data_IF_867653904231
#
_entry.id   IF_867653904231
#
_cell.length_a   1.000
_cell.length_b   1.000
_cell.length_c   1.000
_cell.angle_alpha   90.00
_cell.angle_beta   90.00
_cell.angle_gamma   90.00
#
_symmetry.space_group_name_H-M   'P 1'
#
loop_
_entity.id
_entity.type
_entity.pdbx_description
1 polymer ?
#
# COMPACT_ATOMS: atom_id res chain seq x y z
N UNK A 1 11.30 -43.36 -12.04
CA UNK A 1 10.39 -45.20 -11.96
C UNK A 1 9.70 -46.12 -12.70
N UNK A 2 9.28 -45.67 -13.83
CA UNK A 2 8.42 -46.19 -15.08
C UNK A 2 9.44 -47.16 -15.48
N UNK A 3 10.51 -46.82 -16.20
CA UNK A 3 11.51 -47.36 -16.93
C UNK A 3 12.66 -48.39 -15.86
N UNK A 4 12.69 -48.03 -14.89
CA UNK A 4 13.75 -48.69 -13.80
C UNK A 4 12.86 -49.79 -12.99
N UNK A 5 11.72 -49.56 -12.64
CA UNK A 5 11.53 -50.78 -11.77
C UNK A 5 9.94 -51.21 -11.94
N UNK A 6 8.74 -50.32 -13.15
CA UNK A 6 7.23 -50.80 -13.26
C UNK A 6 7.82 -51.85 -14.49
N UNK A 7 8.43 -51.29 -15.34
CA UNK A 7 8.52 -51.97 -17.14
C UNK A 7 9.32 -53.53 -16.63
N UNK A 8 10.70 -53.24 -15.68
CA UNK A 8 11.25 -54.68 -15.70
C UNK A 8 10.74 -55.60 -14.25
N UNK A 9 9.24 -54.96 -13.82
CA UNK A 9 8.65 -55.88 -12.66
C UNK A 9 9.60 -55.51 -11.13
N UNK A 10 10.32 -54.82 -10.87
CA UNK A 10 10.78 -54.69 -10.16
C UNK A 10 10.31 -53.76 -8.51
N UNK A 11 9.44 -55.11 -7.82
CA UNK A 11 8.80 -54.84 -6.55
C UNK A 11 9.12 -53.80 -5.42
N UNK A 12 10.74 -54.55 -5.56
CA UNK A 12 11.38 -54.49 -4.19
C UNK A 12 12.08 -53.58 -4.48
N UNK A 13 13.01 -52.38 -5.22
CA UNK A 13 13.07 -51.42 -5.88
C UNK A 13 12.23 -50.15 -6.14
N UNK A 14 10.75 -50.61 -6.40
CA UNK A 14 9.94 -49.86 -6.76
C UNK A 14 9.13 -49.63 -5.13
N UNK A 15 9.20 -50.51 -4.03
CA UNK A 15 8.92 -50.54 -2.61
C UNK A 15 9.71 -49.16 -2.09
N UNK A 16 11.08 -49.31 -2.26
CA UNK A 16 11.87 -48.19 -1.70
C UNK A 16 11.92 -47.38 -2.13
N UNK A 17 12.08 -47.28 -3.30
CA UNK A 17 12.00 -45.35 -4.34
C UNK A 17 10.46 -44.43 -3.51
N UNK A 18 9.65 -45.68 -3.61
CA UNK A 18 8.38 -44.73 -2.92
C UNK A 18 8.53 -44.65 -1.66
N UNK A 19 8.96 -45.54 -0.42
CA UNK A 19 9.29 -45.09 0.65
C UNK A 19 10.51 -43.60 0.63
N UNK A 20 11.46 -43.61 -0.07
CA UNK A 20 12.41 -42.08 -0.29
C UNK A 20 11.32 -41.38 -0.70
N UNK A 21 10.55 -40.92 -1.89
CA UNK A 21 9.27 -40.18 -1.92
C UNK A 21 8.94 -39.60 -1.00
N UNK A 22 8.28 -40.53 -0.46
CA UNK A 22 7.51 -40.55 0.90
C UNK A 22 8.49 -39.51 2.27
N UNK A 23 9.30 -39.73 2.10
CA UNK A 23 10.55 -39.13 3.08
C UNK A 23 10.29 -37.41 2.41
N UNK A 24 11.06 -37.85 1.43
CA UNK A 24 10.89 -36.50 0.80
C UNK A 24 9.56 -35.53 0.49
N UNK A 25 8.64 -36.19 0.29
CA UNK A 25 7.35 -35.14 0.43
C UNK A 25 7.25 -35.25 1.96
N UNK A 26 7.15 -36.07 2.80
CA UNK A 26 7.40 -35.13 4.65
C UNK A 26 8.29 -33.93 4.70
N UNK A 27 9.32 -34.12 4.40
CA UNK A 27 10.40 -33.09 4.72
C UNK A 27 9.88 -31.80 3.79
N UNK A 28 9.27 -31.97 2.22
CA UNK A 28 8.55 -30.95 1.89
C UNK A 28 7.51 -30.17 2.61
N UNK A 29 6.62 -31.38 3.12
CA UNK A 29 5.56 -30.80 4.08
C UNK A 29 5.98 -29.84 5.46
N UNK A 30 6.83 -30.33 6.04
CA UNK A 30 7.54 -30.04 7.01
C UNK A 30 8.04 -28.35 6.76
N UNK A 31 8.82 -28.48 5.74
CA UNK A 31 9.32 -27.33 5.39
C UNK A 31 8.64 -26.26 4.33
N UNK A 32 7.34 -26.39 4.09
CA UNK A 32 6.44 -25.54 4.01
C UNK A 32 5.83 -25.13 4.91
N UNK A 33 5.30 -25.75 6.09
CA UNK A 33 4.83 -25.35 7.26
C UNK A 33 6.18 -24.43 8.12
N UNK A 34 6.95 -24.92 8.20
CA UNK A 34 7.61 -24.03 8.72
C UNK A 34 8.44 -22.81 8.31
N UNK A 35 8.24 -22.72 6.81
CA UNK A 35 8.51 -21.55 6.70
C UNK A 35 7.33 -20.54 6.65
N UNK A 36 6.51 -21.12 6.65
CA UNK A 36 4.82 -20.04 6.36
C UNK A 36 5.13 -19.72 7.59
N UNK A 37 5.05 -20.51 8.97
CA UNK A 37 4.89 -20.02 10.43
C UNK A 37 6.15 -18.88 10.54
N UNK A 38 7.34 -19.25 10.27
CA UNK A 38 8.50 -17.95 9.98
C UNK A 38 8.07 -16.73 9.18
N UNK A 39 7.65 -16.86 8.56
CA UNK A 39 6.88 -15.63 7.53
C UNK A 39 6.05 -15.12 7.90
N UNK A 40 5.16 -15.81 8.27
CA UNK A 40 3.73 -15.14 8.81
C UNK A 40 4.02 -14.36 10.70
N UNK A 41 5.07 -14.88 11.52
CA UNK A 41 5.38 -14.80 12.45
C UNK A 41 6.66 -12.85 12.16
N UNK A 42 7.39 -12.70 11.23
CA UNK A 42 7.84 -11.97 10.99
C UNK A 42 7.46 -10.96 10.45
N UNK A 43 6.40 -11.35 9.58
CA UNK A 43 5.83 -10.17 8.51
C UNK A 43 5.17 -9.58 9.67
N UNK A 44 4.18 -10.22 10.79
CA UNK A 44 3.50 -9.63 11.42
C UNK A 44 4.22 -8.77 12.18
N UNK A 45 5.72 -8.89 12.93
CA UNK A 45 6.46 -8.18 13.89
C UNK A 45 7.11 -6.88 13.05
N UNK A 46 6.92 -6.73 11.44
CA UNK A 46 7.94 -5.91 10.92
C UNK A 46 6.59 -4.86 10.86
N UNK A 47 5.03 -5.30 10.57
CA UNK A 47 4.35 -4.96 10.00
C UNK A 47 3.63 -3.99 11.51
N UNK A 48 4.36 -4.93 12.78
CA UNK A 48 3.94 -4.29 13.87
C UNK A 48 4.86 -2.98 14.33
N UNK A 49 5.98 -3.58 13.92
CA UNK A 49 6.99 -2.14 14.08
C UNK A 49 7.01 -0.86 13.18
N UNK A 50 6.36 -0.91 12.02
CA UNK A 50 6.14 0.03 11.05
C UNK A 50 5.07 0.56 11.71
N UNK A 51 3.88 -0.31 12.03
CA UNK A 51 2.58 1.07 12.60
C UNK A 51 2.90 1.80 13.79
N UNK A 52 4.38 1.10 14.90
CA UNK A 52 4.40 1.95 16.14
C UNK A 52 5.17 2.82 15.82
N UNK A 53 6.57 2.86 14.80
CA UNK A 53 7.02 3.95 13.78
C UNK A 53 6.88 4.81 13.40
N UNK A 54 5.49 4.55 12.80
CA UNK A 54 4.39 5.68 12.17
C UNK A 54 3.96 6.45 13.21
N UNK A 55 3.57 5.90 13.86
CA UNK A 55 2.52 6.28 14.62
C UNK A 55 3.08 7.42 16.13
N UNK A 56 4.59 7.04 15.98
CA UNK A 56 5.06 7.64 17.34
C UNK A 56 5.99 9.10 16.38
N UNK A 57 5.93 8.76 15.65
CA UNK A 57 6.84 9.81 13.87
C UNK A 57 5.15 10.42 14.28
N UNK A 58 3.85 10.28 13.67
CA UNK A 58 3.05 11.02 14.05
C UNK A 58 2.99 12.24 14.52
N UNK A 59 3.10 11.64 16.18
CA UNK A 59 2.70 12.35 17.10
C UNK A 59 3.80 13.44 17.78
N UNK A 60 4.74 13.49 17.03
CA UNK A 60 5.62 14.28 17.04
C UNK A 60 5.48 15.61 15.71
N UNK A 61 4.97 15.60 14.74
CA UNK A 61 4.70 16.07 13.18
C UNK A 61 3.71 17.36 13.84
N UNK A 62 4.73 18.27 13.25
CA UNK A 62 3.98 19.44 13.62
C UNK A 62 2.54 19.86 12.83
N UNK A 63 1.53 20.88 13.70
CA UNK A 63 -0.11 20.86 13.37
C UNK A 63 -0.44 21.63 11.66
N UNK A 64 0.74 22.17 11.13
CA UNK A 64 0.93 22.59 9.78
C UNK A 64 1.00 21.31 9.00
N UNK A 65 1.59 20.18 9.29
CA UNK A 65 1.03 18.69 8.49
C UNK A 65 -0.25 18.72 8.20
N UNK A 66 -1.07 18.29 9.36
CA UNK A 66 -2.10 17.91 9.56
C UNK A 66 -3.00 18.87 8.96
N UNK A 67 -3.10 19.81 8.66
CA UNK A 67 -3.71 20.92 8.27
C UNK A 67 -3.62 21.06 6.84
N UNK A 68 -2.15 20.63 6.37
CA UNK A 68 -1.90 20.27 4.67
C UNK A 68 -2.45 18.73 4.35
N UNK A 69 -2.96 18.09 5.08
CA UNK A 69 -3.85 16.62 5.01
C UNK A 69 -5.18 16.14 5.20
N UNK A 70 -5.66 15.72 4.25
CA UNK A 70 -7.08 14.67 4.78
C UNK A 70 -6.84 14.12 6.08
N UNK A 71 -7.83 14.00 6.68
CA UNK A 71 -7.82 12.79 7.71
C UNK A 71 -8.17 11.53 7.10
N UNK A 72 -8.58 11.07 5.57
CA UNK A 72 -9.01 10.22 4.78
C UNK A 72 -7.43 9.41 4.33
N UNK A 73 -6.40 10.73 4.04
CA UNK A 73 -5.31 10.59 3.60
C UNK A 73 -4.34 9.73 4.32
N UNK A 74 -4.15 10.52 5.38
CA UNK A 74 -3.63 10.19 7.09
C UNK A 74 -4.28 8.88 7.20
N UNK A 75 -5.18 8.19 7.54
CA UNK A 75 -5.52 7.06 8.35
C UNK A 75 -5.62 5.98 6.71
N UNK A 76 -5.69 6.25 5.88
CA UNK A 76 -5.14 5.28 4.46
C UNK A 76 -3.59 4.76 4.85
N UNK A 77 -2.57 5.96 5.08
CA UNK A 77 -1.68 5.41 5.42
C UNK A 77 -1.32 4.16 6.40
N UNK A 78 -2.02 4.87 7.57
CA UNK A 78 -2.27 3.53 8.42
C UNK A 78 -2.69 2.13 8.28
N UNK A 79 -3.77 2.30 7.07
CA UNK A 79 -4.57 1.07 7.16
C UNK A 79 -4.01 0.17 5.75
N UNK A 80 -4.89 1.30 4.42
CA UNK A 80 -4.35 0.55 3.65
C UNK A 80 -3.16 0.37 2.87
N UNK A 81 -2.08 1.28 3.44
CA UNK A 81 -1.05 1.19 2.76
C UNK A 81 0.06 0.32 3.44
N UNK A 82 -0.13 -0.14 5.06
CA UNK A 82 0.35 -0.44 5.67
C UNK A 82 -0.34 -2.19 5.68
N UNK A 83 -1.65 -2.47 5.54
CA UNK A 83 -1.98 -3.62 4.81
C UNK A 83 -1.42 -4.33 3.45
N UNK A 84 -1.16 -3.41 2.37
CA UNK A 84 -0.52 -3.87 1.47
C UNK A 84 0.86 -3.92 1.64
N UNK A 85 1.65 -3.64 2.39
CA UNK A 85 2.69 -4.10 2.99
C UNK A 85 3.07 -5.44 3.64
N UNK A 86 2.20 -5.53 4.62
CA UNK A 86 1.55 -6.72 4.94
C UNK A 86 0.95 -7.82 4.51
N UNK A 87 0.68 -7.78 3.22
CA UNK A 87 0.09 -8.93 2.43
C UNK A 87 1.55 -8.72 1.45
N UNK A 88 2.37 -8.27 0.92
CA UNK A 88 3.16 -8.08 0.17
C UNK A 88 4.29 -9.35 1.01
N UNK A 89 4.49 -9.11 1.95
CA UNK A 89 5.44 -9.56 3.28
C UNK A 89 4.89 -10.94 3.19
N UNK A 90 3.71 -11.04 3.65
CA UNK A 90 3.17 -12.50 3.61
C UNK A 90 3.34 -13.86 2.67
N UNK A 91 2.66 -13.03 1.72
CA UNK A 91 2.24 -13.44 0.70
C UNK A 91 2.95 -13.31 -0.58
N UNK A 92 2.95 -11.87 -1.28
CA UNK A 92 3.67 -11.66 -2.57
C UNK A 92 5.34 -12.42 -2.88
N UNK A 93 6.24 -11.78 -1.86
CA UNK A 93 7.41 -12.38 -1.23
C UNK A 93 7.67 -14.08 -1.61
N UNK A 94 6.83 -14.70 -1.14
CA UNK A 94 7.03 -16.24 -0.59
C UNK A 94 6.72 -16.42 -2.55
N UNK A 95 5.48 -16.83 -2.63
CA UNK A 95 5.07 -16.42 -3.87
C UNK A 95 6.06 -16.29 -5.20
N UNK A 96 6.30 -15.52 -5.20
CA UNK A 96 7.27 -14.87 -6.20
C UNK A 96 9.02 -15.57 -6.28
N UNK A 97 9.19 -15.95 -5.43
CA UNK A 97 10.05 -16.82 -4.98
C UNK A 97 10.24 -18.38 -5.14
N UNK A 98 8.95 -18.71 -4.81
CA UNK A 98 8.21 -20.17 -5.45
C UNK A 98 8.05 -20.36 -6.73
N UNK A 99 7.71 -18.97 -7.56
CA UNK A 99 7.19 -19.21 -8.91
C UNK A 99 8.22 -19.32 -9.37
N UNK A 100 9.47 -18.21 -9.37
CA UNK A 100 10.81 -18.39 -9.65
C UNK A 100 11.62 -19.97 -9.92
N UNK A 101 11.54 -20.29 -8.47
CA UNK A 101 11.88 -21.22 -8.78
C UNK A 101 11.66 -22.51 -9.27
N UNK A 102 10.16 -22.61 -9.33
CA UNK A 102 9.28 -23.45 -9.93
C UNK A 102 9.72 -23.36 -11.51
N UNK A 103 9.17 -22.08 -12.21
CA UNK A 103 9.67 -21.81 -13.01
C UNK A 103 10.76 -22.42 -13.85
N UNK A 104 12.20 -21.96 -13.51
CA UNK A 104 13.45 -22.18 -13.83
C UNK A 104 13.79 -23.66 -12.92
N UNK A 105 13.38 -24.36 -12.54
CA UNK A 105 13.26 -25.86 -12.27
C UNK A 105 12.52 -26.66 -13.17
N UNK A 106 11.51 -26.11 -13.46
CA UNK A 106 10.81 -26.78 -14.77
C UNK A 106 11.65 -26.73 -16.04
N UNK A 107 12.30 -25.47 -16.29
CA UNK A 107 13.26 -25.56 -17.80
C UNK A 107 14.08 -26.51 -17.25
N UNK A 108 14.94 -25.77 -16.31
CA UNK A 108 15.92 -27.18 -16.12
C UNK A 108 15.78 -28.37 -16.87
N UNK A 109 14.75 -29.08 -16.09
CA UNK A 109 14.12 -30.57 -16.21
C UNK A 109 13.68 -30.67 -17.69
N UNK A 110 13.00 -29.88 -18.51
CA UNK A 110 12.47 -30.24 -19.38
C UNK A 110 13.82 -29.89 -20.62
N UNK A 111 14.45 -29.09 -20.64
CA UNK A 111 15.75 -29.33 -21.52
C UNK A 111 16.84 -30.77 -20.99
N UNK A 112 16.56 -30.69 -19.60
CA UNK A 112 17.63 -32.45 -19.27
C UNK A 112 17.13 -33.92 -19.89
N UNK A 113 15.45 -33.57 -19.60
CA UNK A 113 14.52 -34.73 -20.42
C UNK A 113 14.87 -35.02 -22.10
N UNK A 114 14.94 -33.97 -22.38
CA UNK A 114 14.83 -33.65 -24.17
C UNK A 114 15.42 -32.40 -24.64
N UNK A 115 16.12 -31.96 -24.91
CA UNK A 115 16.51 -30.26 -25.50
C UNK A 115 16.02 -30.37 -26.85
N UNK A 116 16.06 -31.43 -28.19
CA UNK A 116 14.89 -30.62 -29.25
C UNK A 116 13.56 -30.77 -28.98
N UNK A 117 13.22 -31.61 -28.00
CA UNK A 117 11.60 -31.13 -27.50
C UNK A 117 11.31 -30.05 -26.99
N UNK A 118 12.14 -30.10 -26.09
CA UNK A 118 12.30 -28.49 -25.33
C UNK A 118 12.30 -27.10 -26.11
N UNK A 119 12.86 -26.90 -26.98
CA UNK A 119 12.70 -25.82 -28.09
C UNK A 119 10.98 -25.46 -28.61
N UNK A 120 10.20 -26.74 -28.42
CA UNK A 120 8.70 -26.43 -28.65
C UNK A 120 8.38 -25.35 -27.58
N UNK A 121 8.57 -26.16 -25.99
CA UNK A 121 8.03 -25.53 -25.08
C UNK A 121 8.22 -23.99 -24.91
N UNK A 122 9.96 -24.22 -24.89
CA UNK A 122 10.35 -22.64 -25.08
C UNK A 122 9.47 -21.36 -26.29
N UNK A 123 9.24 -21.91 -27.01
CA UNK A 123 8.74 -20.95 -28.28
C UNK A 123 6.98 -20.88 -27.84
N UNK A 124 6.59 -22.15 -27.17
CA UNK A 124 5.54 -21.52 -26.69
C UNK A 124 5.38 -20.51 -25.16
N UNK A 125 6.02 -20.67 -24.40
CA UNK A 125 6.72 -19.52 -23.64
C UNK A 125 6.75 -18.46 -23.54
N UNK A 126 7.63 -18.37 -24.68
CA UNK A 126 7.27 -17.26 -25.52
C UNK A 126 6.47 -16.57 -25.95
N UNK A 127 5.68 -17.15 -26.83
CA UNK A 127 4.61 -16.88 -27.23
C UNK A 127 3.48 -16.56 -26.04
N UNK A 128 3.59 -16.95 -24.98
CA UNK A 128 2.86 -16.90 -23.72
C UNK A 128 2.96 -15.18 -23.18
N UNK A 129 4.30 -15.45 -22.93
CA UNK A 129 5.01 -13.99 -22.51
C UNK A 129 4.81 -12.37 -23.45
N UNK A 130 5.09 -12.83 -24.71
CA UNK A 130 4.22 -11.91 -25.78
C UNK A 130 3.07 -11.38 -25.50
N UNK A 131 2.01 -12.69 -25.46
CA UNK A 131 0.63 -12.46 -25.44
C UNK A 131 0.46 -11.41 -23.74
N UNK A 132 1.06 -11.98 -23.01
CA UNK A 132 0.40 -11.26 -21.80
C UNK A 132 0.75 -9.73 -21.64
N UNK A 133 2.54 -9.54 -22.10
CA UNK A 133 2.75 -8.07 -22.51
C UNK A 133 1.62 -7.49 -23.37
N UNK A 134 1.58 -7.96 -24.48
CA UNK A 134 0.58 -7.17 -25.37
C UNK A 134 -1.19 -6.85 -24.65
N UNK A 135 -1.55 -7.72 -24.20
CA UNK A 135 -2.69 -7.79 -23.56
C UNK A 135 -2.81 -7.08 -22.18
N UNK A 136 -1.25 -6.79 -20.75
CA UNK A 136 -1.43 -6.36 -20.23
C UNK A 136 -1.36 -4.19 -20.67
N UNK A 137 -0.69 -4.41 -21.58
CA UNK A 137 0.00 -2.81 -22.20
C UNK A 137 -2.00 -2.72 -22.49
N UNK A 138 -2.66 -3.07 -23.48
CA UNK A 138 -3.95 -2.62 -23.70
C UNK A 138 -4.65 -3.02 -22.22
N UNK A 139 -4.83 -3.87 -21.71
CA UNK A 139 -5.76 -3.64 -20.63
C UNK A 139 -5.20 -2.37 -19.32
N UNK A 140 -4.49 -1.99 -19.65
CA UNK A 140 -3.79 -0.91 -18.43
C UNK A 140 -4.33 0.63 -19.18
N UNK A 141 -4.46 0.30 -20.85
CA UNK A 141 -5.28 1.38 -20.99
C UNK A 141 -7.38 1.60 -20.73
N UNK A 142 -7.22 0.61 -21.00
CA UNK A 142 -9.20 0.50 -20.70
C UNK A 142 -9.20 0.36 -19.19
N UNK A 143 -8.87 -0.32 -18.27
CA UNK A 143 -8.49 0.23 -17.03
C UNK A 143 -8.28 1.70 -16.52
N UNK A 144 -7.31 2.13 -16.92
CA UNK A 144 -7.36 3.69 -16.87
C UNK A 144 -8.75 4.45 -17.32
N UNK A 145 -9.38 3.74 -18.47
CA UNK A 145 -10.50 4.53 -18.96
C UNK A 145 -11.62 4.84 -17.95
N UNK A 146 -11.52 3.40 -17.60
CA UNK A 146 -12.98 2.73 -16.43
C UNK A 146 -12.61 3.74 -15.22
N UNK A 147 -11.48 3.39 -14.97
CA UNK A 147 -11.02 4.64 -13.27
C UNK A 147 -11.60 6.16 -13.68
N UNK A 148 -11.12 6.97 -14.87
CA UNK A 148 -11.92 7.95 -15.70
C UNK A 148 -13.30 8.39 -15.15
N UNK A 149 -13.99 7.12 -16.20
CA UNK A 149 -15.63 7.32 -16.01
C UNK A 149 -15.93 7.08 -14.54
N UNK A 150 -15.48 5.93 -13.88
CA UNK A 150 -15.79 5.90 -11.94
C UNK A 150 -15.54 7.15 -11.58
N UNK A 151 -14.06 8.02 -11.64
CA UNK A 151 -14.10 9.13 -11.05
C UNK A 151 -15.52 10.37 -11.19
N UNK A 152 -15.63 10.57 -12.51
CA UNK A 152 -16.90 11.00 -13.16
C UNK A 152 -18.19 10.76 -12.63
N UNK A 153 -18.16 9.87 -12.63
CA UNK A 153 -19.60 9.14 -11.69
C UNK A 153 -19.80 9.32 -10.55
N UNK A 154 -18.44 9.27 -9.43
CA UNK A 154 -18.79 9.27 -8.15
C UNK A 154 -18.52 11.08 -8.05
N UNK A 155 -17.89 11.76 -8.66
CA UNK A 155 -17.62 13.02 -8.23
C UNK A 155 -19.63 13.59 -8.09
N UNK A 156 -19.97 13.09 -9.51
CA UNK A 156 -21.73 13.70 -9.84
C UNK A 156 -22.26 13.45 -8.57
N UNK A 157 -22.28 11.65 -8.40
CA UNK A 157 -23.03 11.74 -7.22
C UNK A 157 -22.79 12.61 -5.68
N UNK A 158 -21.30 12.58 -5.62
CA UNK A 158 -20.86 13.82 -4.25
C UNK A 158 -21.57 14.91 -4.94
N UNK A 159 -21.52 15.69 -5.80
CA UNK A 159 -22.29 16.99 -6.33
C UNK A 159 -23.81 16.93 -5.92
N UNK A 160 -24.09 16.22 -5.76
CA UNK A 160 -25.95 15.63 -5.80
C UNK A 160 -26.07 15.80 -4.72
N UNK A 161 -25.41 14.65 -3.93
CA UNK A 161 -25.56 14.48 -2.57
C UNK A 161 -25.27 15.81 -1.31
N UNK A 162 -24.44 16.64 -1.91
CA UNK A 162 -24.08 17.80 -1.13
C UNK A 162 -25.31 18.75 -1.38
N UNK A 163 -25.49 18.95 -3.10
CA UNK A 163 -26.26 20.07 -3.56
C UNK A 163 -28.37 19.42 -3.16
N UNK A 164 -28.62 18.13 -2.67
CA UNK A 164 -29.66 17.71 -2.64
C UNK A 164 -31.21 18.84 -2.47
N UNK A 165 -30.72 19.67 -1.18
CA UNK A 165 -31.78 21.12 -0.71
C UNK A 165 -31.88 21.24 -1.79
N UNK A 166 -31.24 22.11 -2.73
CA UNK A 166 -30.83 22.76 -3.88
C UNK A 166 -32.34 21.90 -5.09
N UNK A 167 -31.68 20.66 -5.26
CA UNK A 167 -31.96 19.87 -6.30
C UNK A 167 -33.86 19.62 -6.04
N UNK A 168 -33.86 19.50 -4.62
CA UNK A 168 -35.21 19.94 -4.15
C UNK A 168 -36.23 20.32 -4.23
N UNK A 169 -35.52 21.89 -4.42
CA UNK A 169 -35.93 22.89 -4.40
C UNK A 169 -36.41 23.26 -5.55
N UNK A 170 -35.23 22.89 -6.61
CA UNK A 170 -35.88 23.10 -8.39
C UNK A 170 -36.83 22.69 -9.31
N UNK A 171 -36.76 21.36 -8.11
CA UNK A 171 -37.66 20.05 -9.02
C UNK A 171 -36.36 19.54 -10.47
N UNK A 172 -35.50 18.98 -9.95
CA UNK A 172 -34.68 18.84 -11.04
C UNK A 172 -34.24 17.95 -11.47
N UNK A 173 -34.02 17.02 -10.35
CA UNK A 173 -34.13 15.42 -10.16
C UNK A 173 -33.83 15.14 -11.57
N UNK A 174 -35.03 15.11 -12.42
CA UNK A 174 -35.34 13.93 -14.04
C UNK A 174 -34.28 14.79 -14.82
N UNK A 175 -33.86 16.03 -14.93
CA UNK A 175 -32.56 16.09 -15.41
C UNK A 175 -31.36 15.49 -14.68
N UNK A 176 -31.21 15.60 -13.80
CA UNK A 176 -30.09 15.03 -13.14
C UNK A 176 -29.85 13.66 -13.47
N UNK A 177 -30.84 12.73 -13.55
CA UNK A 177 -30.92 11.35 -13.56
C UNK A 177 -30.42 11.14 -14.82
N UNK A 178 -30.90 11.79 -15.86
CA UNK A 178 -30.14 11.89 -17.42
C UNK A 178 -28.76 11.99 -17.55
N UNK A 179 -27.99 13.11 -16.39
CA UNK A 179 -27.04 13.09 -17.10
C UNK A 179 -26.43 11.96 -16.01
N UNK A 180 -27.00 11.61 -15.35
CA UNK A 180 -26.21 10.42 -14.20
C UNK A 180 -26.45 9.25 -15.13
N UNK A 181 -27.34 9.11 -15.74
CA UNK A 181 -27.61 7.49 -16.80
C UNK A 181 -26.35 8.20 -17.91
N UNK A 182 -26.12 9.23 -18.41
CA UNK A 182 -25.27 8.98 -19.37
C UNK A 182 -24.11 9.13 -19.23
N UNK A 183 -23.69 9.38 -17.83
CA UNK A 183 -21.84 9.18 -17.21
C UNK A 183 -22.00 7.73 -16.45
N UNK A 184 -23.48 6.92 -16.15
CA UNK A 184 -23.26 5.53 -16.23
C UNK A 184 -23.13 4.39 -17.54
N UNK A 185 -23.87 4.96 -18.48
CA UNK A 185 -23.44 4.21 -19.73
C UNK A 185 -22.36 4.52 -20.03
N UNK A 186 -21.51 5.86 -20.31
CA UNK A 186 -19.85 5.73 -20.44
C UNK A 186 -19.22 4.58 -19.09
N UNK A 187 -19.34 4.74 -18.56
CA UNK A 187 -18.66 3.89 -17.34
C UNK A 187 -19.03 2.38 -17.73
N UNK A 188 -19.92 1.95 -18.04
CA UNK A 188 -20.65 0.50 -18.37
C UNK A 188 -19.79 0.11 -19.59
N UNK A 189 -20.04 0.90 -20.47
CA UNK A 189 -19.10 0.79 -21.95
C UNK A 189 -17.44 0.37 -21.47
N UNK A 190 -16.72 1.35 -20.81
CA UNK A 190 -15.42 1.58 -20.21
C UNK A 190 -15.38 0.10 -19.40
N UNK A 191 -15.70 0.04 -18.44
CA UNK A 191 -15.72 -1.62 -17.84
C UNK A 191 -15.98 -2.67 -18.14
N UNK A 192 -16.73 -2.61 -19.83
CA UNK A 192 -17.11 -4.23 -20.09
C UNK A 192 -15.89 -4.34 -20.98
N UNK A 193 -15.52 -3.06 -21.63
CA UNK A 193 -14.09 -3.29 -22.19
C UNK A 193 -12.85 -3.85 -21.25
N UNK A 194 -12.59 -3.12 -20.22
CA UNK A 194 -11.57 -3.31 -19.04
C UNK A 194 -11.96 -4.98 -18.56
N UNK A 195 -12.97 -4.98 -18.63
CA UNK A 195 -13.45 -6.63 -17.82
C UNK A 195 -13.39 -7.60 -19.06
N UNK A 196 -13.27 -7.25 -20.09
CA UNK A 196 -13.08 -8.49 -21.45
C UNK A 196 -11.70 -8.35 -21.55
N UNK A 197 -10.96 -7.65 -21.90
CA UNK A 197 -9.57 -7.35 -21.95
C UNK A 197 -8.89 -8.27 -20.66
N UNK A 198 -9.37 -8.04 -19.12
CA UNK A 198 -8.61 -8.81 -18.59
C UNK A 198 -9.40 -10.15 -18.32
N UNK A 199 -10.80 -10.18 -18.90
CA UNK A 199 -10.95 -11.67 -18.84
C UNK A 199 -10.25 -12.72 -19.74
N UNK A 200 -10.17 -12.07 -20.56
CA UNK A 200 -9.72 -13.33 -21.67
C UNK A 200 -8.14 -13.41 -21.66
N UNK A 201 -7.44 -12.81 -20.60
CA UNK A 201 -6.39 -13.03 -20.56
C UNK A 201 -5.40 -15.29 -19.80
N UNK A 202 -6.29 -14.96 -18.43
CA UNK A 202 -6.54 -16.34 -18.09
C UNK A 202 -7.19 -17.71 -19.21
N UNK A 203 -7.89 -17.10 -19.78
CA UNK A 203 -8.28 -18.49 -21.21
C UNK A 203 -7.48 -18.66 -21.84
N UNK A 204 -7.03 -17.70 -22.52
CA UNK A 204 -5.96 -17.79 -23.87
C UNK A 204 -4.95 -18.31 -23.15
N UNK A 205 -4.22 -18.16 -21.52
CA UNK A 205 -2.85 -18.69 -21.37
C UNK A 205 -3.17 -20.22 -21.41
N UNK A 206 -4.45 -20.67 -20.67
CA UNK A 206 -4.72 -21.96 -20.26
C UNK A 206 -5.04 -22.49 -21.45
N UNK A 207 -5.64 -22.36 -22.96
CA UNK A 207 -5.70 -22.09 -24.16
C UNK A 207 -4.30 -22.81 -24.65
N UNK A 208 -3.57 -21.86 -24.64
CA UNK A 208 -2.36 -22.05 -25.43
C UNK A 208 -1.58 -22.72 -24.60
N UNK A 209 -1.47 -23.19 -23.17
CA UNK A 209 -1.20 -24.70 -22.30
C UNK A 209 -1.41 -25.46 -22.91
N UNK A 210 -3.00 -25.66 -23.27
CA UNK A 210 -3.25 -27.30 -23.44
C UNK A 210 -2.95 -27.48 -24.96
N UNK A 211 -2.48 -26.41 -26.23
CA UNK A 211 -2.18 -26.76 -27.31
C UNK A 211 -0.25 -27.03 -27.48
N UNK A 212 -0.07 -26.35 -26.49
CA UNK A 212 1.91 -27.04 -26.29
C UNK A 212 1.77 -28.12 -25.81
N UNK A 213 0.68 -28.51 -24.99
CA UNK A 213 1.00 -30.23 -24.15
C UNK A 213 0.74 -30.67 -25.52
N UNK A 214 -1.02 -30.55 -26.40
CA UNK A 214 -1.02 -31.75 -27.39
C UNK A 214 0.10 -31.60 -28.64
N UNK A 215 0.95 -30.53 -28.71
CA UNK A 215 2.24 -30.41 -29.82
C UNK A 215 3.08 -31.20 -28.98
N UNK A 216 3.59 -31.32 -27.75
CA UNK A 216 4.27 -31.82 -27.00
C UNK A 216 4.41 -33.05 -26.77
N UNK A 217 3.01 -33.63 -26.58
CA UNK A 217 2.20 -34.89 -27.10
C UNK A 217 2.34 -35.50 -28.16
N UNK A 218 2.22 -35.06 -29.33
CA UNK A 218 1.83 -35.63 -30.31
C UNK A 218 3.82 -36.01 -31.14
N UNK A 219 4.78 -34.78 -30.90
CA UNK A 219 6.14 -34.68 -31.12
C UNK A 219 6.87 -35.90 -30.49
N UNK A 220 6.14 -35.89 -29.25
CA UNK A 220 7.50 -36.67 -28.19
C UNK A 220 6.95 -37.78 -28.55
N UNK A 221 5.57 -38.21 -28.72
CA UNK A 221 5.03 -39.93 -28.92
C UNK A 221 6.12 -40.26 -30.31
N UNK A 222 6.13 -39.54 -31.50
CA UNK A 222 6.64 -39.57 -32.51
C UNK A 222 8.52 -39.96 -32.52
N UNK A 223 8.94 -38.72 -30.89
CA UNK A 223 10.33 -39.48 -30.55
C UNK A 223 10.48 -40.34 -30.17
N UNK A 224 9.30 -41.14 -29.11
CA UNK A 224 9.39 -42.43 -28.31
C UNK A 224 9.52 -43.55 -29.55
N UNK A 225 8.93 -43.00 -30.97
CA UNK A 225 8.68 -44.34 -31.97
C UNK A 225 9.75 -44.89 -32.20
N UNK A 226 10.76 -43.36 -33.16
CA UNK A 226 11.35 -43.30 -33.24
C UNK A 226 13.06 -43.49 -32.03
N UNK A 227 12.44 -44.10 -30.69
CA UNK A 227 14.03 -44.36 -29.90
C UNK A 227 14.74 -43.21 -29.78
N UNK A 228 14.53 -42.24 -29.64
CA UNK A 228 14.83 -40.61 -28.94
C UNK A 228 14.43 -40.31 -28.00
N UNK A 229 13.79 -40.98 -27.82
CA UNK A 229 13.28 -40.70 -26.18
C UNK A 229 12.59 -42.16 -25.99
N UNK A 230 12.23 -42.55 -24.39
CA UNK A 230 11.85 -43.23 -23.64
C UNK A 230 10.35 -43.00 -23.12
N UNK A 231 9.52 -44.06 -22.90
CA UNK A 231 8.07 -43.48 -22.57
C UNK A 231 8.07 -42.76 -21.01
N UNK A 232 8.90 -43.18 -20.44
CA UNK A 232 8.86 -42.44 -18.90
C UNK A 232 9.43 -41.13 -18.85
N UNK A 233 10.21 -41.14 -19.86
CA UNK A 233 10.49 -39.47 -19.83
C UNK A 233 9.37 -38.45 -20.39
N UNK A 234 9.01 -39.15 -21.80
CA UNK A 234 7.85 -38.28 -22.50
C UNK A 234 6.78 -38.05 -20.65
N UNK A 235 6.53 -39.62 -20.46
CA UNK A 235 5.35 -38.89 -19.65
C UNK A 235 6.01 -37.94 -18.44
N UNK A 236 7.20 -37.75 -17.79
CA UNK A 236 7.83 -36.60 -16.74
C UNK A 236 7.51 -35.45 -17.76
N UNK A 237 7.83 -35.38 -19.08
CA UNK A 237 7.72 -34.36 -19.22
C UNK A 237 7.04 -33.62 -19.75
N UNK A 238 5.93 -34.34 -20.19
CA UNK A 238 4.13 -33.81 -20.07
C UNK A 238 3.99 -33.53 -19.25
N UNK A 239 4.29 -33.48 -17.86
CA UNK A 239 4.04 -33.14 -16.34
C UNK A 239 4.54 -31.56 -16.37
N UNK A 240 6.06 -31.68 -16.60
CA UNK A 240 6.48 -30.32 -16.39
C UNK A 240 6.00 -29.67 -17.84
N UNK A 241 5.54 -30.04 -18.93
CA UNK A 241 4.78 -28.72 -20.13
C UNK A 241 3.31 -28.64 -19.42
N UNK A 242 3.05 -29.52 -18.70
CA UNK A 242 1.52 -28.81 -18.25
C UNK A 242 1.57 -27.74 -16.71
N UNK A 243 2.79 -28.05 -15.94
CA UNK A 243 2.73 -27.28 -15.06
C UNK A 243 3.69 -26.04 -15.46
N UNK A 244 4.06 -25.48 -16.26
CA UNK A 244 4.79 -24.27 -17.13
C UNK A 244 3.86 -22.98 -16.78
N UNK A 245 2.91 -23.38 -17.18
CA UNK A 245 2.07 -22.15 -17.81
C UNK A 245 1.63 -21.48 -16.02
N UNK A 246 1.11 -22.03 -15.38
CA UNK A 246 0.48 -20.95 -14.20
C UNK A 246 1.35 -20.73 -13.51
N UNK A 247 2.46 -21.01 -13.01
CA UNK A 247 3.68 -20.03 -12.55
C UNK A 247 4.23 -18.72 -13.27
N UNK A 248 4.01 -18.94 -14.28
CA UNK A 248 4.40 -17.83 -15.27
C UNK A 248 3.35 -16.02 -15.18
N UNK A 249 2.46 -16.89 -14.61
CA UNK A 249 1.39 -16.32 -14.32
C UNK A 249 1.13 -15.72 -12.68
N UNK A 250 1.19 -16.03 -11.69
CA UNK A 250 1.47 -16.13 -10.94
C UNK A 250 2.70 -15.20 -10.05
N UNK A 251 3.74 -15.22 -11.08
CA UNK A 251 4.72 -14.32 -10.98
C UNK A 251 4.23 -12.71 -11.38
N UNK A 252 3.94 -12.55 -12.43
CA UNK A 252 3.14 -11.84 -13.16
C UNK A 252 2.28 -10.74 -12.19
N UNK A 253 1.38 -11.59 -11.86
CA UNK A 253 0.36 -10.86 -10.64
C UNK A 253 1.00 -10.53 -9.39
N UNK A 254 2.50 -11.36 -8.63
CA UNK A 254 3.16 -10.53 -7.61
C UNK A 254 3.84 -9.87 -7.88
N UNK A 255 4.27 -9.34 -8.81
CA UNK A 255 5.26 -8.38 -9.56
C UNK A 255 4.27 -6.95 -9.46
N UNK A 256 3.52 -7.11 -9.96
CA UNK A 256 2.38 -5.96 -9.85
C UNK A 256 1.63 -5.17 -8.49
N UNK A 257 1.55 -6.49 -7.75
CA UNK A 257 1.42 -6.47 -6.39
C UNK A 257 2.28 -5.60 -5.58
N UNK A 258 3.12 -6.24 -5.44
CA UNK A 258 5.10 -5.94 -5.07
C UNK A 258 5.10 -4.58 -5.21
N UNK A 259 4.95 -3.76 -6.55
CA UNK A 259 5.31 -2.53 -6.74
C UNK A 259 3.98 -1.57 -6.47
N UNK A 260 2.47 -2.29 -6.44
CA UNK A 260 1.58 -1.57 -5.25
C UNK A 260 2.18 -1.02 -4.05
N UNK A 261 2.69 -2.45 -3.43
CA UNK A 261 3.28 -2.11 -2.13
C UNK A 261 4.38 -1.40 -1.86
N UNK A 262 5.20 -1.23 -2.59
CA UNK A 262 6.73 -0.28 -3.16
C UNK A 262 5.68 1.19 -2.77
N UNK A 263 4.44 1.00 -3.99
CA UNK A 263 4.56 2.59 -3.39
C UNK A 263 3.82 3.30 -2.51
N UNK A 264 2.93 1.80 -1.47
CA UNK A 264 2.33 2.37 0.14
C UNK A 264 3.68 2.49 0.70
N UNK A 265 4.54 1.55 0.64
CA UNK A 265 6.23 2.07 1.49
C UNK A 265 6.32 3.90 1.21
N UNK A 266 6.34 3.81 0.05
CA UNK A 266 6.86 5.41 -0.22
C UNK A 266 6.41 6.14 0.49
N UNK A 267 4.84 6.23 0.38
CA UNK A 267 4.37 7.24 1.27
C UNK A 267 4.45 7.52 2.39
N UNK A 268 4.22 6.06 3.17
CA UNK A 268 4.63 5.81 4.86
C UNK A 268 6.05 6.51 4.78
N UNK A 269 6.93 6.01 4.36
CA UNK A 269 8.56 6.74 4.16
C UNK A 269 8.26 8.21 4.42
N UNK A 270 7.85 8.55 3.28
CA UNK A 270 7.28 10.25 2.99
C UNK A 270 6.81 10.50 3.84
N UNK A 271 5.81 10.24 4.93
CA UNK A 271 5.52 10.64 6.32
C UNK A 271 6.62 10.47 7.06
N UNK A 272 7.40 9.58 7.06
CA UNK A 272 8.12 9.15 8.30
C UNK A 272 9.42 10.08 7.95
N UNK A 273 9.94 10.72 6.88
CA UNK A 273 11.22 11.44 6.24
C UNK A 273 10.22 13.27 6.82
N UNK A 274 9.03 13.30 7.30
CA UNK A 274 8.90 14.69 7.05
C UNK A 274 9.18 15.07 8.90
N UNK A 275 10.04 16.44 8.97
CA UNK A 275 10.29 17.13 9.79
C UNK A 275 9.60 17.18 10.85
N UNK A 276 10.65 16.49 12.49
CA UNK A 276 9.00 16.53 13.51
C UNK A 276 9.40 18.18 14.18
N UNK A 277 8.31 18.30 14.87
CA UNK A 277 8.11 19.95 15.64
C UNK A 277 9.46 20.10 16.16
N UNK A 278 10.03 21.15 16.36
CA UNK A 278 11.29 21.46 16.77
C UNK A 278 10.62 22.46 17.84
N UNK A 279 11.06 22.33 18.95
CA UNK A 279 10.85 23.50 20.09
C UNK A 279 12.80 23.62 20.76
N UNK A 280 13.26 25.11 20.59
CA UNK A 280 14.54 25.63 21.27
C UNK A 280 14.15 26.34 22.19
N UNK A 281 13.01 26.39 22.64
CA UNK A 281 12.70 27.00 23.27
C UNK A 281 13.23 26.96 25.02
N UNK A 282 14.11 28.22 25.94
CA UNK A 282 14.02 27.36 27.29
C UNK A 282 13.37 27.73 28.16
N UNK A 283 11.77 28.22 27.85
CA UNK A 283 10.85 27.96 28.74
C UNK A 283 9.90 27.56 28.69
N UNK A 284 9.54 26.88 29.79
CA UNK A 284 8.38 25.60 29.76
C UNK A 284 7.47 26.25 30.63
N UNK A 285 6.11 25.21 30.11
CA UNK A 285 4.85 25.64 31.50
C UNK A 285 4.84 24.51 32.50
N UNK A 286 5.06 24.95 33.84
CA UNK A 286 4.84 23.93 34.64
C UNK A 286 3.74 24.27 35.64
N UNK A 287 3.07 23.14 36.64
CA UNK A 287 2.37 23.30 37.52
C UNK A 287 2.93 24.19 38.97
N UNK A 288 2.80 25.28 39.33
CA UNK A 288 3.49 25.53 40.67
C UNK A 288 2.20 25.68 41.98
N UNK A 289 3.06 25.16 43.63
CA UNK A 289 2.42 26.00 44.51
C UNK A 289 2.57 26.75 45.17
N UNK A 290 1.95 27.87 45.57
CA UNK A 290 2.36 28.52 46.24
C UNK A 290 3.03 28.36 47.65
N UNK A 291 4.44 28.48 48.31
CA UNK A 291 4.62 28.47 49.67
C UNK A 291 3.81 29.82 50.35
N UNK A 292 4.36 29.53 51.57
CA UNK A 292 4.12 30.23 52.88
C UNK A 292 4.88 31.65 52.59
N UNK A 293 6.05 31.84 51.99
CA UNK A 293 6.71 33.08 51.89
C UNK A 293 6.30 33.98 50.48
N UNK A 294 5.03 33.24 49.79
CA UNK A 294 4.97 33.90 48.37
C UNK A 294 5.46 33.40 47.37
N UNK A 295 6.61 32.54 47.30
CA UNK A 295 7.64 31.73 46.53
C UNK A 295 6.71 30.94 45.60
N UNK A 296 7.24 30.57 44.33
CA UNK A 296 6.21 29.58 43.72
C UNK A 296 7.15 28.28 43.50
N UNK A 297 6.76 27.35 43.88
CA UNK A 297 7.34 26.02 43.43
C UNK A 297 6.77 25.05 42.74
N UNK A 298 7.41 24.33 42.00
CA UNK A 298 7.11 23.56 40.67
C UNK A 298 6.30 22.15 41.63
N UNK A 299 5.36 21.51 41.22
CA UNK A 299 4.55 20.49 41.61
C UNK A 299 3.88 19.47 40.56
N UNK A 300 4.01 18.44 41.06
CA UNK A 300 3.76 17.22 39.96
C UNK A 300 2.47 17.55 40.38
N UNK A 301 1.48 18.16 41.12
CA UNK A 301 -0.31 16.95 41.49
C UNK A 301 -1.12 18.68 40.72
N UNK A 302 -2.15 18.59 40.26
CA UNK A 302 -3.32 19.32 39.90
C UNK A 302 -3.45 20.41 40.90
N UNK A 303 -2.53 21.50 41.15
CA UNK A 303 -2.83 22.85 41.93
C UNK A 303 -3.85 23.90 41.36
N UNK A 304 -3.79 23.72 39.94
CA UNK A 304 -4.92 24.87 39.34
C UNK A 304 -4.07 26.23 39.09
N UNK A 305 -2.67 26.42 39.53
CA UNK A 305 -1.89 27.46 39.15
C UNK A 305 -0.96 26.91 38.07
N UNK A 306 -0.44 27.62 37.67
CA UNK A 306 0.69 27.68 36.41
C UNK A 306 1.46 28.59 36.04
N UNK A 307 3.07 28.56 35.80
CA UNK A 307 3.78 29.34 35.85
C UNK A 307 4.66 28.72 34.66
N UNK A 308 5.53 29.80 33.80
CA UNK A 308 6.57 29.80 33.18
C UNK A 308 7.65 29.74 33.85
N UNK A 309 8.76 28.80 33.32
CA UNK A 309 9.94 28.04 34.00
C UNK A 309 11.18 28.35 32.72
N UNK A 310 12.10 28.90 33.02
CA UNK A 310 12.87 28.61 32.59
C UNK A 310 14.16 27.34 32.97
N UNK A 311 14.20 26.88 31.41
CA UNK A 311 14.79 25.64 32.39
C UNK A 311 16.59 26.16 32.57
N UNK A 312 17.14 27.06 31.95
CA UNK A 312 18.29 27.11 32.07
C UNK A 312 19.16 27.96 33.95
N UNK A 313 18.18 29.03 33.86
CA UNK A 313 18.39 29.73 35.20
C UNK A 313 17.22 28.98 36.23
N UNK A 314 16.55 28.65 36.12
CA UNK A 314 15.35 27.84 36.77
C UNK A 314 14.81 29.27 37.47
N UNK A 315 14.24 30.28 36.91
CA UNK A 315 13.25 31.27 37.35
C UNK A 315 12.11 30.77 37.03
N UNK A 316 11.11 31.24 38.11
CA UNK A 316 9.70 30.75 37.97
C UNK A 316 8.88 31.78 37.69
N UNK A 317 8.48 32.11 36.84
CA UNK A 317 7.23 33.10 36.58
C UNK A 317 5.54 33.14 36.53
N UNK A 318 4.91 33.51 37.68
CA UNK A 318 3.38 33.28 37.08
C UNK A 318 2.84 33.74 35.86
N UNK A 319 1.70 32.24 35.42
CA UNK A 319 0.91 32.63 34.17
C UNK A 319 -0.31 33.41 34.69
N UNK A 320 -0.01 34.92 34.39
CA UNK A 320 -0.83 35.99 34.60
C UNK A 320 -1.96 35.68 33.39
N UNK A 321 -1.78 35.31 32.27
CA UNK A 321 -2.07 35.88 31.26
C UNK A 321 -2.20 37.13 30.16
N UNK A 322 -1.43 37.49 30.47
CA UNK A 322 -0.61 39.31 29.61
C UNK A 322 -0.32 38.26 28.42
N UNK A 323 -0.99 39.07 27.35
CA UNK A 323 -0.61 38.48 25.66
C UNK A 323 -0.42 39.86 25.02
N UNK A 324 0.89 39.81 24.39
CA UNK A 324 1.25 41.18 23.89
C UNK A 324 1.73 40.83 22.22
N UNK A 325 1.39 41.11 21.44
CA UNK A 325 1.78 40.93 19.92
C UNK A 325 2.95 42.04 19.40
N UNK A 326 3.70 42.23 18.64
CA UNK A 326 4.58 43.38 18.61
C UNK A 326 4.49 42.95 17.23
N UNK A 327 3.83 43.96 16.38
CA UNK A 327 4.73 43.93 14.57
C UNK A 327 4.43 42.49 14.05
N UNK A 328 3.57 41.24 14.15
CA UNK A 328 3.40 40.15 14.36
C UNK A 328 2.53 39.88 12.65
N UNK A 329 4.15 39.13 11.96
CA UNK A 329 3.82 38.84 10.92
C UNK A 329 3.56 37.19 10.29
N UNK A 330 2.29 36.68 9.77
CA UNK A 330 2.20 35.24 10.22
C UNK A 330 0.97 35.57 8.33
N UNK A 331 1.85 33.63 8.07
CA UNK A 331 1.14 33.21 6.92
C UNK A 331 1.38 31.71 6.49
N UNK A 332 0.10 31.28 6.76
CA UNK A 332 0.40 29.42 6.34
C UNK A 332 1.33 28.91 5.42
N UNK A 333 1.48 29.41 3.93
CA UNK A 333 2.13 29.50 3.08
C UNK A 333 3.18 30.55 2.43
N UNK A 334 4.39 30.62 2.67
CA UNK A 334 5.18 31.76 2.42
C UNK A 334 4.73 32.97 1.44
N UNK A 335 3.14 32.30 0.40
CA UNK A 335 3.00 33.20 -0.71
C UNK A 335 1.82 34.23 -0.65
N UNK A 336 1.05 33.69 0.92
CA UNK A 336 -0.17 34.06 1.62
C UNK A 336 0.25 35.00 2.92
N UNK A 337 0.88 35.82 2.80
CA UNK A 337 0.86 36.64 4.37
C UNK A 337 -0.47 36.48 4.68
N UNK A 338 -1.28 36.33 5.99
CA UNK A 338 -2.47 36.49 6.68
C UNK A 338 -2.39 37.63 7.65
N UNK A 339 -1.22 37.49 8.69
CA UNK A 339 -1.04 38.83 9.80
C UNK A 339 -0.07 39.62 9.08
N UNK A 340 -0.21 41.07 8.97
CA UNK A 340 0.66 41.98 8.66
C UNK A 340 1.02 42.75 9.54
N UNK A 341 1.67 42.87 9.98
CA UNK A 341 2.40 43.79 11.19
C UNK A 341 1.45 44.03 12.18
N UNK A 342 0.63 42.95 12.90
CA UNK A 342 -0.66 42.92 13.93
C UNK A 342 0.10 43.50 15.30
N UNK A 343 -0.36 44.78 16.08
CA UNK A 343 0.09 44.69 17.02
C UNK A 343 -1.35 44.71 17.98
N UNK A 344 -1.08 44.44 19.20
CA UNK A 344 -2.73 43.63 20.01
C UNK A 344 -1.76 43.65 21.70
N UNK A 345 -2.98 43.68 22.24
CA UNK A 345 -2.59 43.53 23.95
C UNK A 345 -3.75 43.13 24.56
N UNK A 346 -3.63 42.56 25.66
CA UNK A 346 -4.57 41.58 26.48
C UNK A 346 -3.93 41.87 27.85
N UNK A 347 -5.00 42.13 29.04
CA UNK A 347 -3.99 41.99 30.44
C UNK A 347 -4.79 40.73 30.98
N UNK A 348 -4.41 40.61 32.02
CA UNK A 348 -5.03 39.33 32.95
C UNK A 348 -5.96 39.92 32.98
N UNK A 349 -6.94 38.65 32.98
CA UNK A 349 -8.32 38.91 33.76
C UNK A 349 -9.31 40.11 32.48
N UNK A 350 -8.72 40.37 31.23
CA UNK A 350 -9.40 40.99 30.40
C UNK A 350 -9.94 39.85 29.18
N UNK A 351 -11.44 40.01 28.97
CA UNK A 351 -11.84 39.56 27.79
C UNK A 351 -12.26 39.79 26.27
N UNK A 352 -11.04 39.86 25.81
CA UNK A 352 -11.29 40.61 24.29
C UNK A 352 -12.20 39.95 23.10
N UNK A 353 -12.76 40.50 22.37
CA UNK A 353 -13.21 39.87 21.19
C UNK A 353 -12.69 40.31 19.81
N UNK A 354 -12.58 39.10 19.19
CA UNK A 354 -12.15 39.37 17.39
C UNK A 354 -13.63 39.64 16.68
N UNK A 355 -13.20 40.74 15.59
CA UNK A 355 -14.32 40.93 14.97
C UNK A 355 -13.89 41.30 13.28
N UNK A 356 -14.51 40.73 12.57
CA UNK A 356 -14.43 40.73 11.23
C UNK A 356 -15.07 39.66 9.73
N UNK A 357 -14.58 39.55 8.94
CA UNK A 357 -14.87 39.17 8.04
C UNK A 357 -14.75 37.66 8.03
N UNK A 358 -14.77 36.70 7.26
CA UNK A 358 -14.41 35.40 7.09
C UNK A 358 -13.17 35.29 6.08
N UNK A 359 -11.69 34.80 6.97
CA UNK A 359 -10.34 34.58 6.31
C UNK A 359 -9.59 36.25 7.21
N UNK A 360 -10.21 36.95 7.89
CA UNK A 360 -9.40 38.45 8.41
C UNK A 360 -8.16 38.27 9.49
N UNK A 361 -8.00 36.49 9.34
CA UNK A 361 -7.10 35.96 10.21
C UNK A 361 -7.35 35.74 11.62
N UNK A 362 -8.92 36.06 11.87
CA UNK A 362 -9.38 36.04 13.42
C UNK A 362 -8.42 34.38 14.68
N UNK A 363 -9.37 33.42 13.53
CA UNK A 363 -8.42 31.76 14.39
C UNK A 363 -7.12 32.07 14.07
N UNK A 364 -6.57 32.12 13.38
CA UNK A 364 -4.86 32.43 12.93
C UNK A 364 -4.22 33.40 14.20
N UNK A 365 -4.79 34.05 15.08
CA UNK A 365 -4.29 34.91 16.21
C UNK A 365 -4.74 33.71 17.46
N UNK A 366 -5.67 33.31 17.08
CA UNK A 366 -5.99 32.01 18.10
C UNK A 366 -4.76 31.39 18.35
N UNK A 367 -4.42 30.73 17.48
CA UNK A 367 -3.30 29.46 16.82
C UNK A 367 -2.24 29.97 16.98
N UNK A 368 -1.30 31.00 17.38
CA UNK A 368 -0.51 31.86 17.28
C UNK A 368 -0.34 32.03 18.92
N UNK A 369 -1.36 32.31 19.63
CA UNK A 369 -1.32 32.44 21.36
C UNK A 369 -1.07 31.44 22.04
N UNK A 370 -1.63 29.85 21.26
CA UNK A 370 -1.45 29.01 21.65
C UNK A 370 0.08 27.98 21.24
N UNK A 371 0.55 29.13 20.32
CA UNK A 371 1.70 28.48 19.64
C UNK A 371 1.31 27.17 19.08
N UNK A 372 0.40 27.14 18.13
CA UNK A 372 0.53 26.18 17.69
C UNK A 372 1.13 25.96 15.69
N UNK A 373 1.71 27.44 15.60
CA UNK A 373 2.72 27.84 14.72
C UNK A 373 3.65 29.04 15.39
N UNK A 374 4.99 28.80 14.50
CA UNK A 374 5.74 30.05 14.97
C UNK A 374 5.30 31.31 14.30
N UNK A 375 5.92 32.58 14.98
CA UNK A 375 5.59 33.66 13.75
C UNK A 375 6.62 33.79 12.95
N UNK A 376 6.15 34.07 12.14
CA UNK A 376 7.69 34.63 10.53
C UNK A 376 8.28 35.90 10.72
N UNK A 377 7.83 36.77 11.92
CA UNK A 377 8.37 38.01 12.15
C UNK A 377 7.72 39.06 13.17
N UNK A 378 8.00 39.60 14.28
CA UNK A 378 7.36 40.32 15.39
C UNK A 378 8.23 39.91 16.19
#
# INVERSE_FOLDING_TARGET
>A
VVNRYILPGDVEGLARMLFFMRVMYAVGVLATYGYGQIMARTGQQVVSEIREDLFRHTQGLPLSYFDGHTHGELMSRFTNDVDTISEALNNSFTTLIQSFFTIAGTIICIILLNFKLSLIVLVFMLLMFLFIKYSGARGKRYFNSQQKYLGEVNGFIEEMVDGQKVEKVFNHEEVDFKEFSKRNENLRKASTSAFQYSGMLIPTIVSLSYVNYAVSACVGGLFVIQGMMDLGSLASYLVYVRQSAMPVNQFTMQVNFLLAALSGAERIFDMMDEELEWDEGTVTLCRVREKEDGSLEECRERSGKWAWKDTEDGTVVPLCGDVRFHEVEFGYTEKKQILKKISLYAKPGQKIAFVGSTGAGKTTIINLINRFYDVQGG
#
